data_IF_830976324731
#
_entry.id   IF_830976324731
#
_cell.length_a   1.000
_cell.length_b   1.000
_cell.length_c   1.000
_cell.angle_alpha   90.00
_cell.angle_beta   90.00
_cell.angle_gamma   90.00
#
_symmetry.space_group_name_H-M   'P 1'
#
loop_
_entity.id
_entity.type
_entity.pdbx_description
1 polymer ?
#
# COMPACT_ATOMS: atom_id res chain seq x y z
N UNK A 1 -5.30 11.07 -26.54
CA UNK A 1 -5.36 9.99 -27.03
C UNK A 1 -7.13 10.40 -27.56
N UNK A 2 -7.27 10.69 -28.94
CA UNK A 2 -8.86 10.71 -29.17
C UNK A 2 -9.91 9.70 -28.76
N UNK A 3 -10.83 10.26 -28.13
CA UNK A 3 -11.85 8.81 -27.92
C UNK A 3 -12.76 9.01 -28.99
N UNK A 4 -12.23 7.95 -30.22
CA UNK A 4 -13.31 8.42 -31.22
C UNK A 4 -13.61 7.14 -31.36
N UNK A 5 -15.25 7.16 -31.21
CA UNK A 5 -16.01 5.60 -30.98
C UNK A 5 -15.63 4.72 -32.57
N UNK A 6 -15.30 3.46 -32.55
CA UNK A 6 -14.95 3.17 -33.82
C UNK A 6 -13.27 2.83 -34.30
N UNK A 7 -12.31 3.59 -33.17
CA UNK A 7 -11.13 3.44 -33.37
C UNK A 7 -10.72 2.63 -33.07
N UNK A 8 -9.34 1.64 -33.45
CA UNK A 8 -8.75 0.40 -33.36
C UNK A 8 -7.40 1.06 -31.94
N UNK A 9 -7.75 1.93 -31.55
CA UNK A 9 -7.14 2.67 -30.09
C UNK A 9 -8.17 2.89 -29.27
N UNK A 10 -9.29 2.65 -29.62
CA UNK A 10 -10.13 2.79 -28.46
C UNK A 10 -10.17 2.25 -26.92
N UNK A 11 -9.49 3.23 -25.99
CA UNK A 11 -9.34 2.72 -24.55
C UNK A 11 -10.54 1.30 -24.38
N UNK A 12 -11.14 0.86 -24.38
CA UNK A 12 -12.28 0.29 -24.23
C UNK A 12 -12.06 -1.35 -25.31
N UNK A 13 -11.60 -0.75 -25.95
CA UNK A 13 -11.57 -1.77 -27.44
C UNK A 13 -9.88 -2.52 -26.59
N UNK A 14 -9.21 -1.56 -26.93
CA UNK A 14 -7.81 -1.98 -26.36
C UNK A 14 -7.96 -2.83 -25.01
N UNK A 15 -8.66 -2.53 -23.82
CA UNK A 15 -8.57 -3.27 -22.48
C UNK A 15 -9.97 -4.40 -22.55
N UNK A 16 -10.86 -4.79 -23.34
CA UNK A 16 -11.29 -5.37 -23.58
C UNK A 16 -10.37 -6.78 -24.25
N UNK A 17 -9.23 -5.98 -25.19
CA UNK A 17 -8.53 -7.25 -26.03
C UNK A 17 -7.35 -7.42 -25.19
N UNK A 18 -7.12 -6.69 -24.24
CA UNK A 18 -5.94 -7.22 -22.75
C UNK A 18 -6.78 -8.53 -22.06
N UNK A 19 -8.14 -8.05 -21.75
CA UNK A 19 -8.47 -9.18 -21.17
C UNK A 19 -8.71 -10.77 -21.60
N UNK A 20 -8.87 -10.47 -23.16
CA UNK A 20 -9.03 -11.95 -24.14
C UNK A 20 -7.78 -12.51 -24.25
N UNK A 21 -6.36 -11.87 -23.69
CA UNK A 21 -5.21 -12.41 -24.03
C UNK A 21 -4.81 -12.60 -22.65
N UNK A 22 -5.10 -12.62 -21.47
CA UNK A 22 -4.42 -13.13 -20.22
C UNK A 22 -4.37 -14.98 -19.94
N UNK A 23 -3.31 -14.79 -19.13
CA UNK A 23 -3.33 -16.47 -19.01
C UNK A 23 -4.25 -17.17 -17.91
N UNK A 24 -5.22 -17.85 -18.51
CA UNK A 24 -6.27 -18.33 -17.62
C UNK A 24 -5.76 -19.20 -16.19
N UNK A 25 -4.72 -19.64 -16.12
CA UNK A 25 -4.02 -19.48 -14.64
C UNK A 25 -4.24 -19.35 -13.81
N UNK A 26 -3.83 -17.67 -14.51
CA UNK A 26 -3.64 -16.97 -12.98
C UNK A 26 -4.89 -15.73 -12.92
N UNK A 27 -5.20 -15.91 -11.50
CA UNK A 27 -6.73 -15.21 -11.62
C UNK A 27 -5.95 -13.81 -11.16
N UNK A 28 -4.74 -13.09 -11.57
CA UNK A 28 -4.59 -11.89 -11.58
C UNK A 28 -4.56 -10.73 -12.76
N UNK A 29 -5.16 -10.01 -12.59
CA UNK A 29 -5.73 -8.94 -13.98
C UNK A 29 -4.10 -8.70 -14.32
N UNK A 30 -3.05 -8.92 -14.05
CA UNK A 30 -1.93 -7.88 -14.89
C UNK A 30 -1.00 -9.16 -14.66
N UNK A 31 -0.39 -9.30 -15.84
CA UNK A 31 0.42 -11.04 -15.75
C UNK A 31 1.50 -10.05 -16.47
N UNK A 32 2.58 -10.84 -16.33
CA UNK A 32 3.82 -10.23 -17.22
C UNK A 32 3.84 -10.38 -18.29
N UNK A 33 4.21 -9.40 -19.26
CA UNK A 33 3.77 -9.76 -21.09
C UNK A 33 4.82 -11.13 -21.27
N UNK A 34 4.76 -11.73 -22.11
CA UNK A 34 5.38 -12.61 -22.94
C UNK A 34 6.69 -11.58 -23.76
N UNK A 35 7.88 -11.97 -23.83
CA UNK A 35 8.75 -11.57 -24.19
C UNK A 35 9.06 -11.62 -25.99
N UNK A 36 7.84 -12.45 -26.46
CA UNK A 36 7.29 -11.86 -27.98
C UNK A 36 6.35 -12.75 -27.96
N UNK A 37 5.41 -12.51 -28.16
CA UNK A 37 4.11 -13.27 -28.85
C UNK A 37 3.29 -12.86 -30.28
N UNK A 38 2.85 -13.56 -31.02
CA UNK A 38 1.83 -12.89 -32.10
C UNK A 38 0.55 -12.31 -31.83
N UNK A 39 -0.09 -11.36 -32.91
CA UNK A 39 -1.18 -10.86 -32.43
C UNK A 39 -2.19 -12.28 -32.62
N UNK A 40 -1.82 -13.15 -32.85
CA UNK A 40 -2.70 -14.34 -33.52
C UNK A 40 -3.07 -15.51 -32.46
N UNK A 41 -2.01 -15.21 -31.45
CA UNK A 41 -2.15 -15.72 -29.99
C UNK A 41 -3.08 -15.61 -29.40
N UNK A 42 -3.43 -16.83 -28.33
CA UNK A 42 -4.24 -16.83 -27.44
C UNK A 42 -4.31 -16.14 -26.10
N UNK A 43 -3.17 -16.23 -26.08
CA UNK A 43 -2.31 -16.03 -24.48
C UNK A 43 -0.94 -15.13 -24.60
N UNK A 44 -1.35 -13.53 -24.47
CA UNK A 44 -0.11 -12.72 -24.45
C UNK A 44 0.90 -12.60 -23.05
N UNK A 45 0.44 -13.20 -21.81
CA UNK A 45 0.46 -12.74 -20.78
C UNK A 45 1.38 -14.30 -19.94
N UNK A 46 2.43 -14.32 -19.24
CA UNK A 46 2.88 -15.26 -18.61
C UNK A 46 1.65 -15.74 -17.68
N UNK A 47 1.96 -16.81 -17.07
CA UNK A 47 1.68 -17.37 -15.53
C UNK A 47 2.09 -16.54 -14.54
N UNK A 48 2.43 -14.99 -14.54
CA UNK A 48 3.49 -14.58 -13.71
C UNK A 48 2.66 -13.38 -13.32
N UNK A 49 2.31 -12.87 -12.23
CA UNK A 49 1.31 -11.38 -11.93
C UNK A 49 2.57 -10.40 -11.55
N UNK A 50 2.17 -9.59 -12.61
CA UNK A 50 3.04 -8.47 -11.82
C UNK A 50 3.09 -8.21 -10.91
N UNK A 51 3.83 -7.96 -9.87
CA UNK A 51 4.62 -6.95 -8.62
C UNK A 51 3.60 -6.25 -8.31
N UNK A 52 2.60 -6.17 -8.07
CA UNK A 52 0.59 -5.11 -7.93
C UNK A 52 2.14 -3.78 -7.34
N UNK A 53 1.89 -3.19 -8.80
CA UNK A 53 1.91 -1.52 -8.14
C UNK A 53 0.57 -0.73 -8.34
N UNK A 54 -0.34 -1.36 -7.66
CA UNK A 54 -1.86 -1.13 -7.68
C UNK A 54 -1.89 0.55 -7.59
N UNK A 55 -0.96 1.45 -7.50
CA UNK A 55 -1.05 2.73 -7.79
C UNK A 55 -0.66 3.31 -8.83
N UNK A 56 0.21 2.35 -10.09
CA UNK A 56 0.06 2.89 -11.16
C UNK A 56 -1.09 2.73 -11.78
N UNK A 57 -2.27 1.44 -11.80
CA UNK A 57 -3.28 0.73 -12.16
C UNK A 57 -4.45 1.83 -11.30
N UNK A 58 -4.29 2.34 -10.45
CA UNK A 58 -5.63 3.22 -10.11
C UNK A 58 -5.89 4.72 -10.58
N UNK A 59 -5.15 4.97 -11.25
CA UNK A 59 -5.00 6.23 -12.28
C UNK A 59 -6.12 5.66 -13.73
N UNK A 60 -5.37 4.61 -14.32
CA UNK A 60 -6.24 4.19 -15.12
C UNK A 60 -7.85 3.52 -15.05
N UNK A 61 -8.14 2.81 -13.83
CA UNK A 61 -9.28 2.71 -13.63
C UNK A 61 -9.83 3.72 -12.89
N UNK A 62 -9.57 4.79 -12.32
CA UNK A 62 -10.47 5.65 -12.26
C UNK A 62 -11.09 6.51 -13.32
N UNK A 63 -10.03 6.69 -14.17
CA UNK A 63 -10.46 7.48 -15.71
C UNK A 63 -11.03 6.59 -16.77
N UNK A 64 -11.10 5.22 -16.40
CA UNK A 64 -12.49 4.71 -16.74
C UNK A 64 -13.38 3.86 -16.63
N UNK A 65 -13.64 4.59 -15.15
CA UNK A 65 -14.69 4.23 -13.92
C UNK A 65 -14.95 2.48 -13.98
N UNK A 66 -14.17 1.89 -14.16
CA UNK A 66 -14.04 0.15 -14.42
C UNK A 66 -14.07 -0.30 -12.66
N UNK A 67 -15.33 -1.54 -13.00
CA UNK A 67 -15.33 -2.47 -11.37
C UNK A 67 -14.02 -2.69 -11.29
N UNK A 68 -12.74 -2.46 -11.55
CA UNK A 68 -11.22 -2.25 -11.26
C UNK A 68 -11.10 -1.72 -9.78
N UNK A 69 -11.81 -0.04 -9.87
CA UNK A 69 -11.43 0.48 -9.09
C UNK A 69 -11.84 -0.58 -7.26
N UNK A 70 -12.72 -1.02 -7.00
CA UNK A 70 -12.97 -1.54 -5.90
C UNK A 70 -11.99 -3.54 -6.19
N UNK A 71 -11.33 -3.92 -7.03
CA UNK A 71 -10.59 -4.77 -6.73
C UNK A 71 -9.22 -4.50 -7.11
N UNK A 72 -8.44 -2.99 -6.57
CA UNK A 72 -8.36 -2.34 -6.32
C UNK A 72 -8.06 -2.01 -4.82
N UNK A 73 -8.95 -0.97 -4.34
CA UNK A 73 -9.69 -1.34 -2.95
C UNK A 73 -9.37 -2.61 -2.10
N UNK A 74 -9.68 -3.20 -2.98
CA UNK A 74 -9.59 -4.73 -2.11
C UNK A 74 -8.34 -5.41 -1.71
N UNK A 75 -7.51 -4.84 -3.02
CA UNK A 75 -5.48 -5.49 -2.74
C UNK A 75 -5.49 -4.56 -2.00
N UNK A 76 -5.57 -3.21 -1.73
CA UNK A 76 -4.52 -2.29 -0.80
C UNK A 76 -5.56 -3.11 0.61
N UNK A 77 -6.74 -3.26 0.82
CA UNK A 77 -7.02 -3.47 1.86
C UNK A 77 -6.58 -4.69 2.69
N UNK A 78 -6.13 -5.58 1.50
CA UNK A 78 -5.58 -7.35 1.94
C UNK A 78 -4.22 -7.10 2.55
N UNK A 79 -3.61 -5.51 1.76
CA UNK A 79 -1.85 -5.64 2.25
C UNK A 79 -2.14 -4.94 3.59
N UNK A 80 -2.64 -4.15 4.04
CA UNK A 80 -3.02 -3.58 5.18
C UNK A 80 -3.42 -4.42 6.68
N UNK A 81 -2.51 -5.75 6.40
CA UNK A 81 -2.87 -7.01 7.74
C UNK A 81 -1.38 -7.08 8.42
N UNK A 82 -1.37 -7.64 9.29
CA UNK A 82 -0.33 -7.89 9.30
C UNK A 82 0.68 -9.14 9.42
N UNK A 83 2.03 -9.29 9.01
CA UNK A 83 2.55 -10.19 8.16
C UNK A 83 2.93 -9.75 6.58
N UNK A 84 2.06 -9.01 6.54
CA UNK A 84 2.36 -8.60 4.94
C UNK A 84 3.82 -7.84 4.81
N UNK A 85 4.21 -8.51 3.36
CA UNK A 85 5.57 -7.61 2.95
C UNK A 85 5.34 -5.58 2.97
N UNK A 86 4.60 -5.32 3.69
CA UNK A 86 4.24 -4.27 3.76
C UNK A 86 5.20 -2.96 4.09
N UNK A 87 5.80 -2.02 3.04
CA UNK A 87 6.82 -1.15 3.64
C UNK A 87 5.57 -0.11 4.40
N UNK A 88 6.73 0.98 5.11
CA UNK A 88 5.72 2.26 6.06
C UNK A 88 5.95 3.04 4.61
N UNK A 89 6.56 3.36 3.65
CA UNK A 89 6.92 4.06 2.22
C UNK A 89 5.65 3.66 1.49
N UNK A 90 5.38 2.32 1.31
CA UNK A 90 4.39 1.87 0.19
C UNK A 90 3.01 1.68 1.22
N UNK A 91 2.80 2.11 2.62
CA UNK A 91 0.96 2.14 2.85
C UNK A 91 1.14 4.05 3.19
N UNK A 92 2.18 4.90 3.09
CA UNK A 92 1.59 6.47 2.73
C UNK A 92 1.38 6.41 1.70
N UNK A 93 2.43 5.48 0.12
CA UNK A 93 2.21 5.58 -0.69
C UNK A 93 0.14 5.59 -1.42
N UNK A 94 -0.20 4.21 -0.33
CA UNK A 94 -1.35 3.88 -0.77
C UNK A 94 -2.28 4.85 -0.12
N UNK A 95 -2.63 5.36 1.41
CA UNK A 95 -2.97 6.53 1.90
C UNK A 95 -3.15 7.31 0.78
N UNK A 96 -2.10 8.00 0.42
CA UNK A 96 -2.08 9.54 -0.49
C UNK A 96 -2.77 8.68 -1.91
N UNK A 97 -2.40 7.91 -2.33
CA UNK A 97 -3.17 7.60 -3.78
C UNK A 97 -4.73 7.13 -2.95
N UNK A 98 -5.36 7.10 -2.00
CA UNK A 98 -6.47 6.72 -1.29
C UNK A 98 -7.36 7.55 -1.26
N UNK A 99 -6.71 8.59 -0.71
CA UNK A 99 -7.20 10.45 -0.48
C UNK A 99 -7.55 10.98 -2.08
N UNK A 100 -6.63 10.86 -3.07
CA UNK A 100 -6.95 11.31 -4.19
C UNK A 100 -7.74 10.66 -4.95
N UNK A 101 -7.83 9.05 -4.70
CA UNK A 101 -8.85 9.02 -5.67
C UNK A 101 -10.58 8.66 -4.89
N UNK A 102 -10.51 8.94 -3.60
CA UNK A 102 -11.49 8.98 -2.58
C UNK A 102 -11.85 7.86 -2.02
N UNK A 103 -11.11 6.95 -2.42
CA UNK A 103 -11.09 5.02 -1.67
C UNK A 103 -12.05 5.38 -0.13
N UNK A 104 -12.58 5.45 0.35
CA UNK A 104 -13.14 6.01 1.56
C UNK A 104 -12.96 4.32 2.13
N UNK A 105 -13.63 3.05 2.13
CA UNK A 105 -13.20 2.03 2.68
C UNK A 105 -11.86 1.73 3.26
N UNK A 106 -11.08 2.15 2.14
CA UNK A 106 -9.87 1.50 2.29
C UNK A 106 -9.13 2.15 2.93
N UNK A 107 -9.54 3.86 3.49
CA UNK A 107 -9.07 4.75 4.20
C UNK A 107 -9.02 4.19 5.70
N UNK A 108 -10.41 4.27 6.40
CA UNK A 108 -10.96 3.73 7.24
C UNK A 108 -9.87 2.15 7.78
N UNK A 109 -9.76 1.44 6.85
CA UNK A 109 -8.97 0.14 6.84
C UNK A 109 -7.43 0.36 7.21
N UNK A 110 -6.94 1.64 6.41
CA UNK A 110 -5.37 2.10 6.60
C UNK A 110 -4.85 2.42 8.17
N UNK A 111 -5.91 3.58 8.06
CA UNK A 111 -6.02 4.53 9.76
C UNK A 111 -6.46 3.28 10.97
N UNK A 112 -7.11 2.68 10.93
CA UNK A 112 -7.08 1.25 11.92
C UNK A 112 -5.96 0.71 11.76
N UNK A 113 -5.19 0.11 10.33
CA UNK A 113 -3.76 -0.88 10.45
C UNK A 113 -2.56 0.40 11.14
N UNK A 114 -2.83 1.71 10.56
CA UNK A 114 -1.87 2.70 11.43
C UNK A 114 -1.76 3.05 13.13
N UNK A 115 -3.14 2.75 13.32
CA UNK A 115 -2.94 3.16 14.44
C UNK A 115 -2.27 2.05 15.37
N UNK A 116 -2.18 0.71 15.43
CA UNK A 116 -1.01 -0.65 15.63
C UNK A 116 0.31 -0.22 15.21
N UNK A 117 0.63 0.48 13.60
CA UNK A 117 2.13 0.99 13.70
C UNK A 117 2.89 1.53 15.12
N UNK A 118 3.93 1.63 14.95
CA UNK A 118 5.00 2.70 15.22
C UNK A 118 4.25 4.20 14.95
N UNK A 119 3.57 5.25 15.97
CA UNK A 119 3.82 6.28 15.43
C UNK A 119 4.95 7.16 14.89
N UNK A 120 6.00 7.19 15.48
CA UNK A 120 7.65 7.42 15.14
C UNK A 120 7.99 6.99 13.86
N UNK A 121 7.77 5.75 13.24
CA UNK A 121 7.85 5.13 12.30
C UNK A 121 7.49 5.71 11.20
N UNK A 122 5.41 5.95 11.57
CA UNK A 122 4.84 6.80 10.57
C UNK A 122 5.50 8.49 10.18
N UNK A 123 6.14 8.62 11.22
CA UNK A 123 6.47 9.94 10.92
C UNK A 123 8.24 9.94 10.38
N UNK A 124 8.47 9.29 10.01
CA UNK A 124 10.21 9.00 9.34
C UNK A 124 10.85 8.48 10.46
N UNK A 125 10.72 8.73 11.73
CA UNK A 125 11.70 8.71 13.36
C UNK A 125 12.12 7.24 13.13
N UNK A 126 13.12 6.62 13.15
CA UNK A 126 13.78 5.37 13.83
C UNK A 126 14.71 5.95 14.78
N UNK A 127 14.67 4.94 16.03
CA UNK A 127 15.55 4.83 16.77
C UNK A 127 17.16 3.80 16.69
N UNK A 128 17.93 4.54 15.99
CA UNK A 128 19.23 3.46 15.81
C UNK A 128 19.96 3.08 16.74
N UNK A 129 20.58 2.09 17.42
CA UNK A 129 21.68 1.83 17.91
C UNK A 129 22.74 2.59 17.41
N UNK A 130 23.05 3.26 18.45
CA UNK A 130 24.59 3.84 18.25
C UNK A 130 25.91 2.83 18.39
N UNK A 131 26.99 3.20 19.12
CA UNK A 131 27.82 2.15 19.57
C UNK A 131 27.94 1.36 20.32
N UNK A 132 27.90 0.11 20.08
CA UNK A 132 28.04 -0.63 20.98
C UNK A 132 29.45 -1.31 21.47
N UNK A 133 29.16 -1.82 23.02
CA UNK A 133 30.58 -1.57 23.52
C UNK A 133 31.18 -3.12 22.68
N UNK A 134 32.34 -3.81 23.78
CA UNK A 134 32.74 -5.02 23.24
C UNK A 134 31.95 -6.09 24.07
N UNK A 135 31.39 -5.80 24.90
CA UNK A 135 30.31 -7.14 25.31
C UNK A 135 28.93 -7.04 25.08
N UNK A 136 28.69 -6.37 24.03
CA UNK A 136 27.22 -6.17 23.17
C UNK A 136 26.31 -5.53 23.92
N UNK A 137 26.76 -4.03 24.74
CA UNK A 137 25.71 -3.46 25.26
C UNK A 137 25.43 -2.16 24.52
N UNK A 138 24.54 -1.73 24.09
CA UNK A 138 24.29 -0.13 23.15
C UNK A 138 24.48 0.76 24.05
N UNK A 139 26.10 1.79 24.27
CA UNK A 139 26.08 2.65 24.61
C UNK A 139 25.70 4.01 24.82
N UNK A 140 24.91 4.33 23.15
CA UNK A 140 24.17 5.26 22.43
C UNK A 140 23.06 4.61 21.78
N UNK A 141 21.85 6.04 21.50
CA UNK A 141 21.02 5.72 20.97
C UNK A 141 21.28 6.55 20.13
N UNK A 142 20.87 6.95 18.49
CA UNK A 142 20.54 8.08 17.81
C UNK A 142 19.50 8.02 17.35
N UNK A 143 18.98 9.40 17.15
CA UNK A 143 17.25 9.40 16.38
C UNK A 143 17.89 9.77 14.43
N UNK A 144 17.40 8.63 13.62
CA UNK A 144 17.59 8.84 12.41
C UNK A 144 15.95 9.40 12.09
N UNK A 145 16.31 9.95 10.91
CA UNK A 145 15.19 10.54 10.34
C UNK A 145 15.40 10.40 8.75
N UNK A 146 14.08 9.18 8.30
CA UNK A 146 13.72 9.61 6.88
C UNK A 146 13.38 10.82 6.18
N UNK A 147 13.91 11.21 5.84
CA UNK A 147 13.07 12.65 4.91
C UNK A 147 11.96 12.33 4.33
N UNK A 148 12.28 11.23 3.23
CA UNK A 148 10.86 10.70 2.37
C UNK A 148 10.12 10.08 2.74
N UNK A 149 10.12 9.82 3.77
CA UNK A 149 8.84 8.79 4.93
C UNK A 149 7.92 10.46 5.37
N UNK A 150 8.79 11.25 5.93
CA UNK A 150 8.51 12.31 6.76
C UNK A 150 7.78 13.58 5.85
N UNK A 151 8.15 13.26 4.61
CA UNK A 151 7.55 14.53 3.71
C UNK A 151 6.16 13.91 3.10
N UNK A 152 6.46 12.39 2.81
CA UNK A 152 4.96 11.69 2.40
C UNK A 152 3.97 11.57 3.49
N UNK A 153 4.67 11.24 4.65
CA UNK A 153 3.39 11.59 5.66
C UNK A 153 3.04 13.40 5.79
N UNK A 154 3.73 13.98 5.59
CA UNK A 154 3.29 15.63 6.28
C UNK A 154 2.14 16.15 4.90
N UNK A 155 2.15 15.00 3.39
CA UNK A 155 1.38 15.33 2.24
C UNK A 155 -0.14 14.73 2.56
N UNK A 156 -0.28 13.69 3.48
CA UNK A 156 -1.62 13.21 3.73
C UNK A 156 -2.55 14.51 4.44
N UNK A 157 -3.45 14.56 4.02
CA UNK A 157 -5.34 15.21 4.43
C UNK A 157 -4.95 15.35 6.22
N UNK A 158 -4.65 16.50 6.71
CA UNK A 158 -4.70 17.17 8.11
C UNK A 158 -5.75 16.58 8.63
N UNK A 159 -6.91 16.29 8.21
CA UNK A 159 -8.09 14.76 8.58
C UNK A 159 -8.01 13.76 8.85
N UNK A 160 -6.81 12.83 8.00
CA UNK A 160 -6.66 11.41 7.73
C UNK A 160 -5.39 11.17 8.92
N UNK A 161 -4.54 12.42 8.97
CA UNK A 161 -3.82 12.32 10.37
C UNK A 161 -4.38 12.63 11.19
N UNK A 162 -5.41 13.43 11.67
CA UNK A 162 -5.80 13.57 13.06
C UNK A 162 -6.67 12.14 12.98
N UNK A 163 -7.61 11.28 12.47
CA UNK A 163 -8.16 10.01 12.42
C UNK A 163 -7.30 8.93 12.70
N UNK A 164 -5.65 8.66 11.95
CA UNK A 164 -4.69 8.05 12.54
C UNK A 164 -4.00 8.60 14.14
N UNK A 165 -4.09 9.47 14.50
CA UNK A 165 -3.66 10.25 16.21
C UNK A 165 -4.43 9.93 16.98
N UNK A 166 -6.11 10.21 16.81
CA UNK A 166 -7.04 9.59 17.85
C UNK A 166 -7.24 8.30 17.58
N UNK A 167 -7.08 7.34 16.97
CA UNK A 167 -7.38 5.99 17.09
C UNK A 167 -5.83 4.95 17.29
N UNK A 168 -4.82 6.07 17.27
CA UNK A 168 -3.37 5.50 18.05
C UNK A 168 -3.61 5.79 19.38
N UNK A 169 -4.05 7.11 19.79
CA UNK A 169 -4.17 7.79 21.08
C UNK A 169 -5.61 6.30 21.82
N UNK A 170 -6.41 6.40 20.94
CA UNK A 170 -7.78 5.25 21.84
C UNK A 170 -6.44 3.92 22.21
N UNK A 171 -6.15 3.27 21.25
CA UNK A 171 -5.37 2.01 21.64
C UNK A 171 -4.20 2.40 22.53
N UNK A 172 -3.43 3.20 22.74
CA UNK A 172 -2.62 3.43 23.99
C UNK A 172 -3.64 3.53 25.17
N UNK A 173 -4.06 4.33 24.97
CA UNK A 173 -4.91 4.44 26.62
C UNK A 173 -6.00 2.94 26.53
N UNK A 174 -6.38 2.30 25.81
CA UNK A 174 -6.80 0.72 26.15
C UNK A 174 -5.59 -0.08 26.66
N UNK A 175 -4.49 -0.14 25.52
CA UNK A 175 -3.41 -1.37 26.82
C UNK A 175 -2.67 -0.40 27.79
N UNK A 176 -2.57 0.70 28.12
CA UNK A 176 -2.75 1.03 29.38
C UNK A 176 -3.82 0.62 30.56
N UNK A 177 -4.83 0.36 29.92
CA UNK A 177 -5.78 -0.43 30.78
C UNK A 177 -6.11 -1.66 30.70
N UNK A 178 -5.27 -2.53 30.24
CA UNK A 178 -4.65 -3.73 30.31
C UNK A 178 -3.63 -4.03 31.01
N UNK A 179 -2.84 -3.51 31.03
CA UNK A 179 -1.95 -3.48 31.60
C UNK A 179 -1.90 -4.01 33.27
N UNK A 180 -2.83 -3.97 33.54
CA UNK A 180 -3.70 -4.72 34.98
C UNK A 180 -3.64 -6.52 34.54
N UNK A 181 -3.42 -6.99 33.14
CA UNK A 181 -3.28 -8.32 32.46
C UNK A 181 -2.31 -8.88 31.81
N UNK A 182 -1.52 -9.89 31.67
CA UNK A 182 0.08 -10.13 31.46
C UNK A 182 -0.47 -10.43 29.81
N UNK A 183 -0.94 -10.00 29.27
CA UNK A 183 -1.34 -9.89 27.63
C UNK A 183 -0.88 -8.62 26.73
N UNK A 184 0.16 -8.70 26.55
CA UNK A 184 0.52 -7.32 25.84
C UNK A 184 0.80 -8.10 23.98
N UNK A 185 -0.15 -7.03 23.52
CA UNK A 185 0.18 -7.14 22.05
C UNK A 185 1.23 -6.32 21.53
N UNK A 186 2.22 -6.20 21.18
CA UNK A 186 3.21 -5.65 20.42
C UNK A 186 3.02 -4.90 19.35
N UNK A 187 3.70 -3.30 19.03
CA UNK A 187 2.79 -2.54 17.96
C UNK A 187 3.36 -3.96 16.59
N UNK A 188 2.69 -3.19 15.83
CA UNK A 188 3.35 -3.97 14.17
C UNK A 188 4.64 -3.27 13.67
N UNK A 189 5.36 -4.24 13.68
CA UNK A 189 6.68 -4.05 13.03
C UNK A 189 6.62 -4.06 11.66
N UNK A 190 6.91 -3.39 10.76
CA UNK A 190 7.07 -2.62 9.24
C UNK A 190 7.96 -2.59 9.12
N UNK A 191 8.92 -2.55 7.63
CA UNK A 191 9.91 -2.17 7.37
C UNK A 191 9.67 -0.63 6.48
N UNK A 192 10.65 0.16 6.94
CA UNK A 192 10.69 1.29 5.84
C UNK A 192 10.97 1.29 4.65
N UNK A 193 11.53 0.34 4.47
CA UNK A 193 11.38 0.34 2.85
C UNK A 193 11.91 -1.09 2.66
#
# INVERSE_FOLDING_TARGET
>A
MPEIKGSIYCPVLSFGMYLSKLHPECDRLWQRPKESFLESDAVWFCNVPVEDNVLQILPLAHEYQCDLLTECENFMTNMCKPNTQLTVSTLLDFILTGEMYGLTRFLKVAVEFCAHVDFELLNGKKIQMGFIDEYGNCLSYHKAEDYTIAEKFLEIESETRYAIAEKRLQYLEWKTKLCKSDALKDDYTIPLS
#
